data_IF_009936618927
#
_entry.id   IF_009936618927
#
_cell.length_a   1.000
_cell.length_b   1.000
_cell.length_c   1.000
_cell.angle_alpha   90.00
_cell.angle_beta   90.00
_cell.angle_gamma   90.00
#
_symmetry.space_group_name_H-M   'P 1'
#
loop_
_entity.id
_entity.type
_entity.pdbx_description
1 polymer ?
#
# COMPACT_ATOMS: atom_id res chain seq x y z
N UNK A 1 -17.00 13.31 2.78
CA UNK A 1 -15.85 12.89 2.93
C UNK A 1 -14.60 14.25 3.08
N UNK A 2 -14.00 14.35 4.02
CA UNK A 2 -12.95 15.38 4.45
C UNK A 2 -11.56 15.23 3.86
N UNK A 3 -11.40 15.87 3.57
CA UNK A 3 -9.68 16.32 2.58
C UNK A 3 -8.82 16.66 3.59
N UNK A 4 -7.05 16.93 3.15
CA UNK A 4 -6.10 16.87 4.23
C UNK A 4 -6.63 18.79 3.79
N UNK A 5 -6.32 19.24 5.00
CA UNK A 5 -6.33 20.82 4.93
C UNK A 5 -7.39 21.74 5.22
N UNK A 6 -9.02 20.08 5.67
CA UNK A 6 -10.12 20.61 6.33
C UNK A 6 -11.39 20.75 5.21
N UNK A 7 -10.82 20.58 3.99
CA UNK A 7 -12.13 20.46 2.77
C UNK A 7 -13.18 19.60 2.77
N UNK A 8 -14.08 20.20 2.93
CA UNK A 8 -15.51 19.64 2.87
C UNK A 8 -15.74 18.61 1.33
N UNK A 9 -15.75 17.88 0.89
CA UNK A 9 -16.73 16.98 0.02
C UNK A 9 -17.52 16.51 0.12
N UNK A 10 -18.93 16.66 -0.55
CA UNK A 10 -20.00 15.92 -0.73
C UNK A 10 -20.14 15.23 -1.68
N UNK A 11 -20.81 13.79 -1.09
CA UNK A 11 -20.76 12.86 -2.68
C UNK A 11 -22.14 12.76 -2.93
N UNK A 12 -22.36 12.41 -4.23
CA UNK A 12 -23.55 11.30 -4.40
C UNK A 12 -23.67 11.15 -5.59
N UNK A 13 -24.69 9.96 -5.48
CA UNK A 13 -24.10 8.68 -6.26
C UNK A 13 -25.18 8.85 -7.21
N UNK A 14 -25.58 8.65 -8.79
CA UNK A 14 -26.37 8.53 -9.43
C UNK A 14 -26.22 6.99 -10.59
N UNK A 15 -26.53 6.15 -9.97
CA UNK A 15 -26.30 4.50 -10.25
C UNK A 15 -26.85 3.97 -11.39
N UNK A 16 -27.88 4.99 -12.19
CA UNK A 16 -28.98 5.03 -13.23
C UNK A 16 -27.60 5.94 -14.59
N UNK A 17 -26.86 6.54 -14.29
CA UNK A 17 -26.40 7.74 -14.77
C UNK A 17 -25.86 6.87 -16.86
N UNK A 18 -26.36 7.20 -17.59
CA UNK A 18 -25.99 6.62 -18.77
C UNK A 18 -25.87 4.79 -18.83
N UNK A 19 -26.72 4.37 -17.96
CA UNK A 19 -26.42 3.30 -17.54
C UNK A 19 -25.85 2.40 -17.09
N UNK A 20 -24.50 3.44 -16.50
CA UNK A 20 -23.32 2.73 -15.90
C UNK A 20 -23.08 3.32 -14.93
N UNK A 21 -23.58 3.87 -14.32
CA UNK A 21 -23.72 4.48 -13.02
C UNK A 21 -22.54 5.70 -12.98
N UNK A 22 -22.67 6.61 -11.90
CA UNK A 22 -21.55 8.04 -11.28
C UNK A 22 -21.75 8.49 -10.14
N UNK A 23 -20.43 9.00 -9.63
CA UNK A 23 -20.38 9.44 -8.43
C UNK A 23 -20.12 11.14 -8.66
N UNK A 24 -20.52 11.42 -8.02
CA UNK A 24 -19.79 12.81 -8.10
C UNK A 24 -19.62 13.51 -6.68
N UNK A 25 -18.52 13.99 -6.51
CA UNK A 25 -17.97 14.71 -5.81
C UNK A 25 -18.27 16.34 -5.89
N UNK A 26 -18.67 17.56 -4.81
CA UNK A 26 -18.74 18.27 -4.96
C UNK A 26 -18.97 19.36 -3.81
N UNK A 27 -18.12 20.68 -3.73
CA UNK A 27 -18.04 21.73 -3.02
C UNK A 27 -19.23 22.59 -2.81
N UNK A 28 -19.67 22.88 -1.50
CA UNK A 28 -20.81 23.59 -1.34
C UNK A 28 -20.00 24.90 -0.75
N UNK A 29 -20.13 25.69 -1.46
CA UNK A 29 -19.53 27.34 -1.26
C UNK A 29 -20.82 27.85 0.02
N UNK A 30 -20.13 28.87 0.86
CA UNK A 30 -21.01 29.38 1.76
C UNK A 30 -22.51 30.12 0.99
N UNK A 31 -22.03 30.75 -0.11
CA UNK A 31 -23.13 31.22 -0.86
C UNK A 31 -24.32 30.46 -1.48
N UNK A 32 -23.89 28.91 -1.05
CA UNK A 32 -24.76 27.99 -1.44
C UNK A 32 -24.79 27.16 -3.11
N UNK A 33 -23.33 28.02 -3.67
CA UNK A 33 -23.05 27.71 -5.18
C UNK A 33 -22.00 26.66 -4.85
N UNK A 34 -22.37 25.41 -5.67
CA UNK A 34 -22.03 24.11 -6.02
C UNK A 34 -21.02 24.15 -7.32
N UNK A 35 -20.01 23.39 -6.33
CA UNK A 35 -19.11 23.42 -7.59
C UNK A 35 -18.57 21.82 -7.83
N UNK A 36 -18.63 21.15 -8.94
CA UNK A 36 -18.37 19.95 -8.91
C UNK A 36 -16.33 20.09 -9.01
N UNK A 37 -16.33 19.25 -7.98
CA UNK A 37 -14.73 19.15 -8.02
C UNK A 37 -14.40 17.55 -8.85
N UNK A 38 -14.64 16.68 -8.87
CA UNK A 38 -14.54 15.18 -9.47
C UNK A 38 -15.90 14.12 -9.84
N UNK A 39 -15.72 13.72 -10.39
CA UNK A 39 -16.46 12.47 -11.31
C UNK A 39 -16.18 11.37 -11.15
N UNK A 40 -16.54 10.04 -10.75
CA UNK A 40 -16.16 9.05 -11.15
C UNK A 40 -17.32 8.07 -12.05
N UNK A 41 -16.79 7.29 -13.01
CA UNK A 41 -17.78 6.80 -13.91
C UNK A 41 -17.75 5.54 -13.87
N UNK A 42 -19.31 4.69 -13.90
CA UNK A 42 -19.02 3.24 -14.08
C UNK A 42 -18.79 2.39 -15.20
N UNK A 43 -17.91 1.14 -15.30
CA UNK A 43 -17.30 0.78 -16.72
C UNK A 43 -18.57 -0.14 -16.81
N UNK A 44 -19.18 -0.73 -16.08
CA UNK A 44 -20.52 -1.79 -16.89
C UNK A 44 -21.74 -1.39 -16.69
N UNK A 45 -22.97 -1.29 -17.89
CA UNK A 45 -24.37 -1.31 -17.90
C UNK A 45 -24.87 -2.06 -17.13
N UNK A 46 -25.66 -1.02 -16.39
CA UNK A 46 -26.64 -1.74 -15.81
C UNK A 46 -25.63 -2.22 -14.18
N UNK A 47 -24.62 -1.86 -13.96
CA UNK A 47 -23.37 -2.69 -13.01
C UNK A 47 -24.47 -1.79 -11.34
N UNK A 48 -25.06 -0.25 -11.71
CA UNK A 48 -25.36 0.37 -11.03
C UNK A 48 -24.00 1.20 -9.67
N UNK A 49 -23.17 1.42 -10.40
CA UNK A 49 -22.15 1.41 -9.81
C UNK A 49 -22.58 3.31 -9.29
N UNK A 50 -21.93 3.93 -7.97
CA UNK A 50 -22.60 4.14 -7.26
C UNK A 50 -23.66 4.15 -6.20
N UNK A 51 -24.13 3.04 -6.24
CA UNK A 51 -25.39 2.64 -5.18
C UNK A 51 -25.54 3.23 -3.67
N UNK A 52 -24.18 2.40 -3.52
CA UNK A 52 -23.57 2.72 -1.69
C UNK A 52 -22.15 3.29 -1.88
N UNK A 53 -21.79 4.52 -1.22
CA UNK A 53 -20.99 5.16 -0.50
C UNK A 53 -20.53 5.48 0.20
N UNK A 54 -19.15 4.47 0.82
CA UNK A 54 -18.68 4.94 2.53
C UNK A 54 -17.48 5.11 2.79
N UNK A 55 -17.10 6.41 2.50
CA UNK A 55 -15.85 7.26 2.79
C UNK A 55 -15.43 6.91 4.13
N UNK A 56 -14.30 6.26 4.19
CA UNK A 56 -13.37 5.63 5.42
C UNK A 56 -12.21 6.71 5.87
N UNK A 57 -11.60 6.78 7.10
CA UNK A 57 -11.27 7.64 7.50
C UNK A 57 -10.06 6.18 8.55
N UNK A 58 -8.86 5.97 7.30
CA UNK A 58 -8.07 4.03 7.85
C UNK A 58 -7.55 4.23 8.90
N UNK A 59 -6.98 5.72 8.72
CA UNK A 59 -5.39 6.02 9.90
C UNK A 59 -5.90 6.40 11.04
N UNK A 60 -7.31 7.19 10.84
CA UNK A 60 -7.81 8.22 12.28
C UNK A 60 -7.18 8.95 12.27
N UNK A 61 -6.92 9.76 11.40
CA UNK A 61 -5.90 10.90 11.85
C UNK A 61 -7.53 12.27 11.21
N UNK A 62 -8.67 11.77 10.96
CA UNK A 62 -9.93 12.63 10.84
C UNK A 62 -10.36 12.92 9.68
N UNK A 63 -9.07 12.18 8.66
CA UNK A 63 -9.12 12.58 7.31
C UNK A 63 -9.73 11.20 6.45
N UNK A 64 -10.61 11.45 4.91
CA UNK A 64 -10.99 10.43 4.39
C UNK A 64 -9.74 9.91 3.91
N UNK A 65 -9.37 8.66 3.81
CA UNK A 65 -8.51 7.80 3.18
C UNK A 65 -8.78 7.24 1.94
N UNK A 66 -9.79 6.45 2.42
CA UNK A 66 -10.87 5.56 1.49
C UNK A 66 -12.12 6.14 1.25
N UNK A 67 -12.49 5.67 0.06
CA UNK A 67 -13.88 6.17 -0.31
C UNK A 67 -14.36 4.91 -1.32
N UNK A 68 -15.44 4.27 -0.40
CA UNK A 68 -15.75 2.84 -1.29
C UNK A 68 -17.40 3.20 -2.11
N UNK A 69 -17.09 2.23 -3.10
CA UNK A 69 -18.04 2.66 -4.22
C UNK A 69 -18.88 1.18 -4.46
N UNK A 70 -20.08 0.96 -3.98
CA UNK A 70 -20.54 -0.26 -4.76
C UNK A 70 -21.25 -0.19 -6.07
N UNK A 71 -20.96 -1.30 -6.58
CA UNK A 71 -21.71 -1.84 -8.45
C UNK A 71 -22.40 -3.02 -8.21
N UNK A 72 -23.81 -3.27 -7.19
CA UNK A 72 -23.93 -4.38 -6.83
C UNK A 72 -24.65 -5.55 -7.34
N UNK A 73 -25.08 -4.60 -8.78
CA UNK A 73 -25.37 -5.53 -10.17
C UNK A 73 -24.42 -5.72 -11.12
N UNK A 74 -23.09 -5.47 -10.99
CA UNK A 74 -22.34 -6.08 -11.84
C UNK A 74 -22.16 -7.39 -11.97
N UNK A 75 -22.00 -7.83 -12.99
CA UNK A 75 -22.07 -9.16 -13.89
C UNK A 75 -20.21 -9.56 -13.98
N UNK A 76 -20.44 -10.72 -12.84
CA UNK A 76 -19.12 -11.64 -12.98
C UNK A 76 -19.04 -12.56 -13.68
N UNK A 77 -18.02 -13.51 -13.66
CA UNK A 77 -18.14 -14.87 -14.56
C UNK A 77 -19.15 -14.99 -14.64
N UNK A 78 -19.31 -15.85 -16.30
CA UNK A 78 -20.87 -16.60 -16.48
C UNK A 78 -21.93 -15.68 -16.26
N UNK A 79 -21.66 -14.52 -16.78
CA UNK A 79 -23.29 -13.05 -16.53
C UNK A 79 -23.73 -13.54 -15.29
N UNK A 80 -23.21 -13.54 -14.04
CA UNK A 80 -23.56 -13.91 -12.82
C UNK A 80 -23.69 -12.56 -12.26
N UNK A 81 -24.77 -12.01 -11.34
CA UNK A 81 -25.27 -10.81 -10.53
C UNK A 81 -24.24 -10.90 -9.45
N UNK A 82 -22.95 -11.22 -9.50
CA UNK A 82 -21.97 -10.75 -8.62
C UNK A 82 -21.82 -9.78 -7.59
N UNK A 83 -22.30 -8.99 -7.99
CA UNK A 83 -21.90 -7.24 -7.31
C UNK A 83 -20.25 -6.89 -7.33
N UNK A 84 -20.16 -5.87 -7.30
CA UNK A 84 -18.49 -5.33 -7.05
C UNK A 84 -18.68 -4.32 -5.77
N UNK A 85 -17.40 -4.05 -4.77
CA UNK A 85 -16.90 -2.85 -4.58
C UNK A 85 -15.75 -2.24 -4.95
N UNK A 86 -15.82 -1.04 -4.83
CA UNK A 86 -14.55 -0.34 -5.78
C UNK A 86 -13.80 0.17 -4.43
N UNK A 87 -12.58 -0.24 -4.21
CA UNK A 87 -11.50 0.90 -3.17
C UNK A 87 -11.18 1.54 -3.77
N UNK A 88 -11.38 3.49 -3.46
CA UNK A 88 -10.13 4.38 -4.20
C UNK A 88 -10.01 5.33 -2.77
N UNK A 89 -8.59 5.12 -2.98
CA UNK A 89 -7.83 6.07 -2.12
C UNK A 89 -7.61 7.25 -2.65
N UNK A 90 -7.90 8.78 -1.50
CA UNK A 90 -8.36 10.10 -1.81
C UNK A 90 -6.41 10.23 -2.08
N UNK A 91 -6.47 10.18 -3.55
CA UNK A 91 -4.99 10.45 -3.66
C UNK A 91 -4.51 10.02 -4.66
N UNK A 92 -4.77 8.39 -4.63
CA UNK A 92 -4.62 7.35 -5.67
C UNK A 92 -5.05 6.49 -6.21
N UNK A 93 -5.33 5.76 -7.25
CA UNK A 93 -6.27 4.44 -7.58
C UNK A 93 -5.50 3.25 -7.26
N UNK A 94 -6.47 2.27 -6.91
CA UNK A 94 -6.27 1.14 -6.53
C UNK A 94 -7.59 0.16 -6.98
N UNK A 95 -6.92 -0.82 -7.54
CA UNK A 95 -8.25 -2.13 -8.38
C UNK A 95 -8.81 -2.39 -7.56
N UNK A 96 -9.88 -2.91 -7.81
CA UNK A 96 -10.97 -3.86 -6.72
C UNK A 96 -10.25 -5.29 -6.82
N UNK A 97 -10.68 -5.72 -5.31
CA UNK A 97 -9.75 -7.15 -4.74
C UNK A 97 -11.15 -8.58 -5.56
N UNK A 98 -10.66 -9.22 -6.24
CA UNK A 98 -11.52 -10.55 -5.86
C UNK A 98 -11.61 -11.18 -4.88
N UNK A 99 -13.50 -11.69 -4.16
CA UNK A 99 -13.58 -12.43 -3.03
C UNK A 99 -13.50 -14.03 -3.41
N UNK A 100 -12.80 -14.56 -2.54
CA UNK A 100 -12.30 -16.13 -2.67
C UNK A 100 -14.23 -17.27 -2.89
N UNK A 101 -15.33 -16.41 -2.13
CA UNK A 101 -16.55 -17.35 -2.35
C UNK A 101 -17.42 -16.13 -3.93
N UNK A 102 -18.48 -17.57 -4.24
CA UNK A 102 -19.39 -16.63 -5.02
C UNK A 102 -20.34 -16.37 -4.69
N UNK A 103 -20.11 -14.62 -4.05
CA UNK A 103 -21.16 -13.56 -3.83
C UNK A 103 -21.94 -12.95 -4.79
N UNK A 104 -23.76 -12.86 -4.14
CA UNK A 104 -24.26 -12.44 -5.19
C UNK A 104 -24.64 -11.09 -4.78
N UNK A 105 -25.19 -10.06 -5.35
CA UNK A 105 -25.44 -8.68 -5.18
C UNK A 105 -24.43 -8.20 -4.11
N UNK A 106 -23.12 -8.59 -4.15
CA UNK A 106 -21.70 -8.12 -2.94
C UNK A 106 -21.85 -6.76 -3.80
N UNK A 107 -21.85 -5.76 -2.13
CA UNK A 107 -21.89 -4.31 -2.11
C UNK A 107 -23.47 -3.53 -2.24
N UNK A 108 -24.32 -4.44 -1.94
CA UNK A 108 -25.78 -4.15 -1.49
C UNK A 108 -25.95 -2.83 -0.46
N UNK A 109 -24.95 -3.27 0.39
CA UNK A 109 -25.03 -2.12 1.91
C UNK A 109 -23.52 -2.59 2.43
N UNK A 110 -23.48 -1.42 2.48
CA UNK A 110 -21.80 -0.64 2.64
C UNK A 110 -21.86 -0.20 3.90
N UNK A 111 -21.08 -0.72 5.66
CA UNK A 111 -20.71 0.05 6.39
C UNK A 111 -19.46 -0.02 6.80
N UNK A 112 -18.75 1.05 7.73
CA UNK A 112 -17.41 1.03 8.06
C UNK A 112 -17.09 1.89 9.47
N UNK A 113 -17.75 1.60 10.26
CA UNK A 113 -17.39 2.76 11.24
C UNK A 113 -17.13 2.22 12.56
N UNK A 114 -17.26 1.05 13.02
CA UNK A 114 -16.97 -0.17 13.86
C UNK A 114 -15.56 -0.89 13.62
N UNK A 115 -14.56 -1.09 14.69
CA UNK A 115 -13.69 -1.88 15.03
C UNK A 115 -14.77 -3.27 15.17
N UNK A 116 -14.57 -4.07 14.58
CA UNK A 116 -15.68 -5.72 15.03
C UNK A 116 -14.42 -7.06 15.64
N UNK A 117 -13.27 -6.49 15.47
CA UNK A 117 -12.27 -7.62 15.92
C UNK A 117 -11.21 -7.10 16.99
N UNK A 118 -11.42 -5.57 17.70
CA UNK A 118 -10.76 -5.34 18.58
C UNK A 118 -9.66 -5.24 18.67
N UNK A 119 -9.48 -4.44 17.29
CA UNK A 119 -7.59 -3.91 17.80
C UNK A 119 -7.40 -2.84 17.48
N UNK A 120 -8.88 -1.74 17.52
CA UNK A 120 -9.22 -0.12 17.75
C UNK A 120 -8.79 0.32 16.05
N UNK A 121 -9.08 -0.44 15.05
CA UNK A 121 -8.53 -0.28 13.25
C UNK A 121 -10.71 -0.71 13.06
N UNK A 122 -10.82 0.19 12.29
CA UNK A 122 -12.32 0.63 11.53
C UNK A 122 -12.28 -0.71 10.64
N UNK A 123 -13.21 -1.85 11.19
CA UNK A 123 -13.84 -2.48 9.78
C UNK A 123 -14.46 -2.21 8.81
N UNK A 124 -14.89 -3.33 7.38
CA UNK A 124 -15.71 -2.77 6.85
C UNK A 124 -16.79 -3.83 6.69
N UNK A 125 -18.11 -3.79 6.78
CA UNK A 125 -18.99 -4.57 6.27
C UNK A 125 -19.69 -4.74 5.32
N UNK A 126 -19.47 -5.12 4.50
CA UNK A 126 -20.42 -5.17 2.98
C UNK A 126 -21.47 -7.01 2.80
N UNK A 127 -22.64 -6.21 2.66
CA UNK A 127 -23.57 -6.98 2.39
C UNK A 127 -23.93 -7.59 0.94
N UNK A 128 -24.28 -8.87 0.73
CA UNK A 128 -24.48 -9.83 -0.29
C UNK A 128 -26.04 -10.19 0.11
N UNK A 129 -26.50 -10.83 -1.20
CA UNK A 129 -27.73 -11.54 -0.96
C UNK A 129 -27.26 -12.84 -0.23
N UNK A 130 -27.90 -13.20 1.21
CA UNK A 130 -28.14 -14.21 2.12
C UNK A 130 -26.44 -14.08 2.67
N UNK A 131 -25.92 -13.47 2.98
CA UNK A 131 -24.39 -12.99 3.84
C UNK A 131 -24.06 -11.66 3.90
N UNK A 132 -23.25 -11.49 4.52
CA UNK A 132 -22.29 -10.51 5.16
C UNK A 132 -21.14 -10.55 5.33
N UNK A 133 -20.19 -9.83 4.58
CA UNK A 133 -18.85 -10.05 4.76
C UNK A 133 -18.11 -8.99 5.24
N UNK A 134 -17.55 -9.36 6.37
CA UNK A 134 -16.20 -8.54 7.41
C UNK A 134 -14.84 -8.52 6.60
N UNK A 135 -14.44 -7.13 6.40
CA UNK A 135 -13.41 -6.95 6.04
C UNK A 135 -12.32 -6.13 6.91
N UNK A 136 -11.66 -6.44 7.84
CA UNK A 136 -10.74 -6.26 8.86
C UNK A 136 -9.70 -5.60 8.59
N UNK A 137 -9.54 -4.72 8.77
CA UNK A 137 -8.69 -3.25 8.84
C UNK A 137 -7.00 -4.06 8.66
N UNK A 138 -6.08 -3.30 8.40
CA UNK A 138 -4.50 -3.88 8.60
C UNK A 138 -4.03 -2.53 8.64
N UNK A 139 -3.05 -2.30 9.98
CA UNK A 139 -1.78 -1.71 10.22
C UNK A 139 -1.54 -1.01 9.03
N UNK A 140 -1.62 0.52 9.25
CA UNK A 140 -0.76 1.10 8.18
C UNK A 140 1.06 1.47 8.86
N UNK A 141 1.64 1.19 8.26
CA UNK A 141 3.23 1.34 8.15
C UNK A 141 4.03 1.88 7.38
N UNK A 142 4.83 3.19 7.86
CA UNK A 142 5.70 3.72 7.09
C UNK A 142 6.99 3.48 7.48
N UNK A 143 8.06 3.00 6.61
CA UNK A 143 9.47 2.53 6.25
C UNK A 143 10.13 3.20 5.60
N UNK A 144 10.84 4.31 6.29
CA UNK A 144 11.80 4.97 5.41
C UNK A 144 13.76 4.00 5.71
N UNK A 145 13.46 3.63 4.54
CA UNK A 145 15.45 2.85 4.58
C UNK A 145 16.09 4.57 4.23
N UNK A 146 17.39 4.17 4.47
CA UNK A 146 18.76 4.79 4.76
C UNK A 146 19.78 3.67 4.70
N UNK A 147 20.70 4.25 3.30
CA UNK A 147 21.89 3.32 3.38
C UNK A 147 23.15 4.30 3.52
N UNK A 148 24.50 3.63 4.00
CA UNK A 148 25.17 4.82 4.41
C UNK A 148 26.15 3.80 4.33
N UNK A 149 27.18 3.88 3.19
CA UNK A 149 28.77 2.93 2.62
C UNK A 149 29.61 3.41 3.49
N UNK A 150 30.75 2.75 4.09
CA UNK A 150 32.11 2.77 4.80
C UNK A 150 32.82 2.19 4.25
N UNK A 151 34.38 2.58 3.40
CA UNK A 151 34.56 3.94 3.18
C UNK A 151 33.50 4.59 2.26
N UNK A 152 33.14 5.38 2.06
CA UNK A 152 31.95 6.39 0.92
C UNK A 152 32.65 6.37 -0.38
N UNK A 153 34.06 5.89 -0.84
CA UNK A 153 34.87 5.83 -1.86
C UNK A 153 35.06 4.47 -1.98
N UNK A 154 35.07 3.66 -2.88
CA UNK A 154 36.03 2.41 -3.58
C UNK A 154 37.96 2.69 -3.85
N UNK A 155 38.41 2.81 -3.13
CA UNK A 155 39.93 2.25 -3.37
C UNK A 155 40.36 1.87 -4.33
N UNK A 156 40.68 2.08 -6.00
CA UNK A 156 41.37 1.03 -6.81
C UNK A 156 42.49 0.48 -6.14
N UNK A 157 43.62 1.58 -5.50
CA UNK A 157 44.71 1.59 -5.12
C UNK A 157 44.78 0.45 -4.07
N UNK A 158 44.10 0.92 -2.79
CA UNK A 158 44.30 0.40 -1.25
C UNK A 158 43.04 -0.53 -1.38
N UNK A 159 43.55 -1.59 -1.35
CA UNK A 159 43.08 -3.21 -1.10
C UNK A 159 43.23 -3.80 0.05
N UNK A 160 42.22 -3.68 0.99
CA UNK A 160 42.55 -3.39 2.66
C UNK A 160 42.32 -5.07 3.06
N UNK A 161 41.83 -5.75 1.74
CA UNK A 161 41.21 -7.78 2.58
C UNK A 161 42.29 -8.49 1.19
N UNK A 162 41.68 -9.46 1.62
CA UNK A 162 41.80 -10.42 0.83
C UNK A 162 40.78 -11.56 0.99
N UNK A 163 40.07 -11.51 -0.66
CA UNK A 163 38.28 -12.34 -0.59
C UNK A 163 39.10 -13.44 -1.96
N UNK A 164 38.53 -14.57 -1.24
CA UNK A 164 38.88 -15.65 -2.23
C UNK A 164 40.41 -15.86 -3.30
N UNK A 165 41.41 -15.79 -2.29
CA UNK A 165 43.08 -15.69 -2.39
C UNK A 165 43.33 -14.30 -3.78
N UNK A 166 42.37 -13.25 -4.10
CA UNK A 166 42.19 -12.31 -4.36
C UNK A 166 42.44 -11.01 -3.58
N UNK A 167 43.36 -9.89 -3.73
CA UNK A 167 42.98 -8.56 -3.25
C UNK A 167 42.35 -8.06 -3.72
N UNK A 168 41.23 -7.52 -2.94
CA UNK A 168 39.91 -7.21 -3.09
C UNK A 168 39.94 -5.30 -1.83
N UNK A 169 38.34 -4.71 -2.03
CA UNK A 169 38.36 -3.74 -1.53
C UNK A 169 37.59 -3.75 -0.54
N UNK A 170 37.28 -3.48 1.00
CA UNK A 170 36.37 -4.60 1.46
C UNK A 170 35.47 -3.03 2.28
N UNK A 171 34.39 -3.24 2.30
CA UNK A 171 33.51 -2.32 2.61
C UNK A 171 32.28 -2.76 3.51
N UNK A 172 31.79 -1.80 4.19
CA UNK A 172 30.20 -2.29 4.73
C UNK A 172 29.61 -0.63 4.52
N UNK A 173 27.65 -1.71 4.72
CA UNK A 173 26.90 -0.63 4.15
C UNK A 173 25.48 -1.16 5.61
N UNK A 174 26.09 0.52 6.20
CA UNK A 174 24.64 0.20 7.00
C UNK A 174 23.36 0.40 6.41
N UNK A 175 22.15 -0.73 6.20
CA UNK A 175 21.17 -0.55 6.18
C UNK A 175 20.23 -0.23 7.47
N UNK A 176 19.43 1.18 7.55
CA UNK A 176 18.88 1.03 7.92
C UNK A 176 17.52 1.61 8.14
N UNK A 177 15.84 1.35 8.26
CA UNK A 177 14.57 1.16 8.19
C UNK A 177 14.30 1.95 10.08
N UNK A 178 13.98 3.23 9.36
CA UNK A 178 13.29 4.33 10.44
C UNK A 178 11.37 4.03 10.20
N UNK A 179 10.83 3.52 10.98
CA UNK A 179 9.81 2.41 10.95
C UNK A 179 8.66 3.88 11.61
N UNK A 180 7.73 4.17 11.51
CA UNK A 180 6.61 5.01 11.59
C UNK A 180 5.06 4.64 11.08
N UNK A 181 4.84 4.89 12.30
CA UNK A 181 2.90 4.23 12.46
C UNK A 181 2.15 5.49 12.36
N UNK A 182 0.85 5.48 12.12
CA UNK A 182 -0.12 7.08 11.71
C UNK A 182 -1.31 6.18 12.74
N UNK A 183 -1.33 5.18 12.13
CA UNK A 183 -2.66 4.15 12.60
C UNK A 183 -2.41 3.88 14.01
N UNK A 184 -3.46 4.12 14.86
CA UNK A 184 -3.46 4.54 16.55
C UNK A 184 -4.58 2.68 16.59
N UNK A 185 -4.12 2.17 17.70
CA UNK A 185 -4.46 0.75 18.13
C UNK A 185 -4.09 -0.37 19.09
N UNK A 186 -4.60 -1.18 19.28
CA UNK A 186 -3.60 -2.50 19.59
C UNK A 186 -3.30 -3.40 19.47
N UNK A 187 -2.55 -3.44 18.30
CA UNK A 187 -1.54 -4.21 17.38
C UNK A 187 -0.41 -4.50 17.45
N UNK A 188 0.08 -5.64 17.09
CA UNK A 188 1.38 -5.70 17.23
C UNK A 188 2.92 -5.25 16.72
N UNK A 189 2.91 -3.79 17.36
CA UNK A 189 4.48 -3.14 16.88
C UNK A 189 5.34 -3.93 16.30
N UNK A 190 5.57 -5.22 16.15
CA UNK A 190 6.58 -6.17 16.00
C UNK A 190 6.29 -7.33 14.83
N UNK A 191 7.17 -6.71 13.43
CA UNK A 191 6.69 -7.42 12.30
C UNK A 191 8.17 -7.92 11.53
N UNK A 192 8.00 -8.92 10.22
CA UNK A 192 9.38 -9.00 9.49
C UNK A 192 9.36 -8.31 8.81
N UNK A 193 10.16 -7.52 7.66
CA UNK A 193 10.63 -7.52 6.63
C UNK A 193 11.39 -8.41 5.73
N UNK A 194 10.66 -9.05 4.51
CA UNK A 194 11.99 -10.09 3.60
C UNK A 194 12.26 -8.52 2.69
N UNK A 195 13.93 -8.22 2.11
CA UNK A 195 14.07 -7.59 1.69
C UNK A 195 15.51 -8.28 0.53
N UNK A 196 16.18 -8.02 -0.41
CA UNK A 196 17.45 -8.31 -1.41
C UNK A 196 18.03 -7.49 -1.42
N UNK A 197 19.10 -7.49 -0.98
CA UNK A 197 20.19 -6.20 -0.89
C UNK A 197 21.03 -6.56 -2.48
N UNK A 198 21.17 -5.99 -3.16
CA UNK A 198 21.78 -6.43 -4.50
C UNK A 198 23.26 -5.47 -4.48
N UNK A 199 24.17 -5.58 -4.98
CA UNK A 199 24.94 -4.83 -5.19
C UNK A 199 25.54 -4.82 -6.87
N UNK A 200 25.50 -3.69 -7.67
CA UNK A 200 26.20 -3.36 -8.64
C UNK A 200 24.98 -3.59 -9.59
N UNK A 201 23.78 -3.26 -9.63
CA UNK A 201 22.34 -4.05 -10.00
C UNK A 201 22.67 -3.82 -11.56
N UNK A 202 22.86 -2.42 -12.09
CA UNK A 202 22.72 -2.01 -13.30
C UNK A 202 23.87 -2.68 -14.25
N UNK A 203 24.87 -3.21 -13.67
CA UNK A 203 26.40 -3.40 -14.34
C UNK A 203 26.36 -5.22 -14.70
N UNK A 204 26.18 -5.32 -15.90
CA UNK A 204 26.52 -6.69 -16.54
C UNK A 204 27.32 -7.98 -16.26
N UNK A 205 28.27 -6.93 -15.57
CA UNK A 205 29.58 -7.49 -14.88
C UNK A 205 29.71 -7.17 -13.45
N UNK A 206 29.27 -7.99 -12.51
CA UNK A 206 29.31 -8.16 -10.97
C UNK A 206 30.88 -8.02 -10.53
N UNK A 207 30.80 -6.49 -10.12
CA UNK A 207 32.27 -6.21 -9.63
C UNK A 207 32.30 -6.54 -7.85
N UNK A 208 30.95 -6.48 -7.04
CA UNK A 208 30.99 -6.60 -5.92
C UNK A 208 30.16 -7.57 -5.61
N UNK A 209 30.80 -8.61 -4.26
CA UNK A 209 30.16 -9.57 -3.74
C UNK A 209 29.74 -9.20 -2.30
N UNK A 210 29.39 -10.08 -1.66
CA UNK A 210 28.78 -9.53 0.01
C UNK A 210 29.68 -10.85 -0.18
N UNK A 211 30.01 -10.71 1.06
CA UNK A 211 31.23 -11.60 2.01
C UNK A 211 30.61 -13.19 2.54
N UNK A 212 29.39 -13.23 2.55
CA UNK A 212 28.92 -14.41 3.18
C UNK A 212 28.59 -15.22 2.13
N UNK A 213 28.18 -14.81 1.32
CA UNK A 213 27.51 -15.62 0.17
C UNK A 213 28.23 -15.97 -1.03
N UNK A 214 28.98 -14.70 -1.11
CA UNK A 214 29.80 -14.16 -2.45
C UNK A 214 29.26 -14.62 -3.71
N UNK A 215 28.50 -13.79 -4.09
CA UNK A 215 26.96 -13.68 -4.61
C UNK A 215 27.02 -12.18 -3.95
N UNK A 216 26.61 -11.45 -5.54
CA UNK A 216 26.14 -9.99 -5.83
C UNK A 216 24.50 -9.55 -4.64
N UNK A 217 23.84 -10.45 -5.06
CA UNK A 217 22.55 -10.60 -4.18
C UNK A 217 22.54 -11.00 -2.65
N UNK A 218 21.82 -10.88 -1.74
CA UNK A 218 21.91 -11.04 0.03
C UNK A 218 20.43 -11.10 0.04
N UNK A 219 19.29 -12.16 0.38
CA UNK A 219 18.11 -11.50 0.24
C UNK A 219 18.49 -11.91 2.47
N UNK A 220 17.61 -11.23 2.86
CA UNK A 220 17.56 -10.93 4.20
C UNK A 220 16.05 -10.62 4.92
N UNK A 221 16.27 -10.94 5.77
CA UNK A 221 15.39 -11.33 6.77
C UNK A 221 15.38 -10.30 8.07
N UNK A 222 14.65 -9.13 8.35
CA UNK A 222 15.03 -8.39 9.39
C UNK A 222 13.54 -8.22 10.62
N UNK A 223 13.82 -7.95 11.91
CA UNK A 223 12.63 -7.69 12.35
C UNK A 223 12.49 -6.43 12.76
N UNK A 224 11.57 -5.71 12.43
CA UNK A 224 11.35 -4.16 12.86
C UNK A 224 10.80 -4.25 13.86
N UNK A 225 10.56 -2.56 14.34
CA UNK A 225 9.67 -2.67 15.52
C UNK A 225 8.97 -0.93 15.18
N UNK A 226 8.01 -0.77 15.15
CA UNK A 226 7.31 0.47 14.89
C UNK A 226 7.73 1.78 16.10
N UNK A 227 8.43 2.89 15.57
CA UNK A 227 8.86 3.84 16.48
C UNK A 227 10.43 3.66 16.45
N UNK A 228 10.98 2.96 16.21
CA UNK A 228 12.66 2.32 16.41
C UNK A 228 13.04 2.62 15.07
N UNK A 229 14.69 2.71 15.12
CA UNK A 229 15.11 3.15 13.40
C UNK A 229 16.11 1.35 13.93
N UNK A 230 15.66 0.56 12.77
CA UNK A 230 16.55 -0.58 13.33
C UNK A 230 17.70 -0.81 12.20
N UNK A 231 19.01 -1.14 11.95
CA UNK A 231 20.01 -1.14 11.28
C UNK A 231 20.31 -2.67 10.55
N UNK A 232 20.70 -3.16 9.61
CA UNK A 232 21.54 -4.66 9.18
C UNK A 232 23.10 -3.64 8.64
N UNK A 233 23.75 -4.82 8.98
CA UNK A 233 25.24 -4.17 8.40
C UNK A 233 25.58 -5.79 7.47
N UNK A 234 25.55 -4.65 6.25
CA UNK A 234 26.05 -5.19 4.77
C UNK A 234 27.53 -5.50 4.52
N UNK A 235 28.51 -6.64 4.92
CA UNK A 235 29.86 -6.29 4.01
C UNK A 235 29.74 -7.01 3.24
N UNK A 236 31.02 -6.10 2.26
CA UNK A 236 30.79 -7.05 0.70
C UNK A 236 32.29 -6.34 0.03
N UNK A 237 32.51 -7.33 -0.80
CA UNK A 237 33.90 -6.68 -1.31
C UNK A 237 34.11 -6.33 -2.59
N UNK A 238 34.99 -5.60 -3.32
CA UNK A 238 34.98 -4.94 -4.38
C UNK A 238 36.11 -5.79 -5.44
N UNK A 239 35.96 -6.71 -6.32
CA UNK A 239 37.39 -7.33 -7.03
C UNK A 239 37.92 -5.93 -8.19
N UNK A 240 38.82 -5.49 -8.25
CA UNK A 240 39.31 -4.96 -8.88
C UNK A 240 40.24 -5.51 -9.98
N UNK A 241 39.26 -5.61 -11.24
CA UNK A 241 40.36 -6.06 -12.08
C UNK A 241 41.55 -5.47 -12.61
N UNK A 242 43.01 -5.85 -13.01
CA UNK A 242 43.88 -5.52 -13.77
C UNK A 242 43.38 -5.06 -14.72
N UNK A 243 43.51 -3.68 -15.17
CA UNK A 243 43.72 -3.41 -16.55
C UNK A 243 45.15 -3.93 -17.06
#
# INVERSE_FOLDING_TARGET
>A
MLLRGGQRLFLSGAPRFRHRGKVIAFQLKKDGAVKVAQSLQGEQIGSYFGSELCPLDMDGDGTTDVLLVAAPMFLGPQNKETGRVYVYLVGQRIAAISMPQALSYFGRSVDGRLDLDGDDLIDVAVGAQGAAVLLSSQPIVHLAPSLAVTPPAISVVQRDCIRRGQKAACLSAALCFQVTSRTSGHWNHRFYIQFTALLDEWTAGARAAFDGSGQRLSPKRLQLNVGNVTCEQLYFYVLVRRE
#
